data_IF_782702288251
#
_entry.id   IF_782702288251
#
_cell.length_a   1.000
_cell.length_b   1.000
_cell.length_c   1.000
_cell.angle_alpha   90.00
_cell.angle_beta   90.00
_cell.angle_gamma   90.00
#
_symmetry.space_group_name_H-M   'P 1'
#
loop_
_entity.id
_entity.type
_entity.pdbx_description
1 polymer ?
#
# COMPACT_ATOMS: atom_id res chain seq x y z
N UNK A 1 27.61 5.39 -50.25
CA UNK A 1 26.55 6.16 -49.23
C UNK A 1 25.41 5.39 -48.77
N UNK A 2 25.68 5.49 -47.35
CA UNK A 2 25.11 4.52 -46.44
C UNK A 2 25.76 5.17 -44.83
N UNK A 3 24.80 6.35 -44.63
CA UNK A 3 25.22 6.72 -42.96
C UNK A 3 23.82 7.96 -42.57
N UNK A 4 22.69 7.50 -43.25
CA UNK A 4 21.91 7.85 -42.52
C UNK A 4 20.30 7.54 -41.86
N UNK A 5 20.98 6.61 -41.05
CA UNK A 5 19.49 5.53 -40.60
C UNK A 5 20.06 5.54 -38.69
N UNK A 6 20.70 6.53 -38.56
CA UNK A 6 21.12 7.25 -36.78
C UNK A 6 21.26 8.60 -36.57
N UNK A 7 19.66 8.66 -36.62
CA UNK A 7 19.70 10.35 -35.96
C UNK A 7 18.09 10.19 -35.21
N UNK A 8 18.02 9.28 -34.62
CA UNK A 8 16.71 9.37 -33.49
C UNK A 8 16.11 8.72 -31.89
N UNK A 9 17.09 8.79 -31.66
CA UNK A 9 17.40 8.81 -29.95
C UNK A 9 17.99 9.91 -28.67
N UNK A 10 17.91 11.02 -29.17
CA UNK A 10 18.67 11.69 -28.24
C UNK A 10 18.18 12.62 -27.98
N UNK A 11 17.15 13.65 -27.42
CA UNK A 11 16.80 14.80 -27.28
C UNK A 11 16.07 14.95 -25.27
N UNK A 12 17.14 14.22 -24.55
CA UNK A 12 16.42 14.45 -23.30
C UNK A 12 17.13 15.74 -23.10
N UNK A 13 16.23 16.53 -23.19
CA UNK A 13 16.24 18.11 -22.66
C UNK A 13 16.75 18.18 -21.36
N UNK A 14 17.91 18.54 -20.72
CA UNK A 14 18.55 18.74 -19.55
C UNK A 14 18.01 19.73 -19.02
N UNK A 15 17.30 20.68 -19.44
CA UNK A 15 16.71 21.75 -18.84
C UNK A 15 15.26 21.84 -18.39
N UNK A 16 14.77 20.86 -17.19
CA UNK A 16 13.68 20.77 -16.74
C UNK A 16 13.80 20.39 -15.37
N UNK A 17 13.61 21.35 -14.37
CA UNK A 17 13.63 21.64 -13.27
C UNK A 17 12.12 21.22 -12.81
N UNK A 18 12.10 20.15 -11.60
CA UNK A 18 10.79 19.82 -10.98
C UNK A 18 9.82 19.06 -11.30
N UNK A 19 8.59 19.33 -10.93
CA UNK A 19 7.45 18.61 -11.38
C UNK A 19 7.55 18.07 -13.41
N UNK A 20 7.84 18.78 -13.57
CA UNK A 20 7.49 18.60 -15.06
C UNK A 20 8.55 17.36 -15.26
N UNK A 21 9.61 17.11 -14.86
CA UNK A 21 10.28 15.69 -14.89
C UNK A 21 9.51 14.80 -14.62
N UNK A 22 8.59 15.10 -13.27
CA UNK A 22 7.85 13.80 -12.88
C UNK A 22 6.49 13.49 -13.96
N UNK A 23 5.96 14.84 -14.33
CA UNK A 23 5.10 14.58 -15.67
C UNK A 23 5.65 14.20 -16.97
N UNK A 24 6.53 14.15 -17.78
CA UNK A 24 7.33 13.41 -18.42
C UNK A 24 7.93 11.87 -17.93
N UNK A 25 8.18 11.79 -17.23
CA UNK A 25 8.62 10.39 -16.59
C UNK A 25 7.02 9.44 -17.06
N UNK A 26 5.64 10.30 -16.74
CA UNK A 26 4.34 9.34 -16.11
C UNK A 26 4.13 9.17 -18.04
N UNK A 27 4.81 9.90 -19.10
CA UNK A 27 4.26 10.08 -20.07
C UNK A 27 4.59 9.18 -21.02
N UNK A 28 6.15 8.42 -20.89
CA UNK A 28 6.80 7.20 -21.25
C UNK A 28 6.88 6.03 -21.12
N UNK A 29 5.89 5.94 -20.18
CA UNK A 29 5.41 4.38 -19.57
C UNK A 29 3.95 4.17 -18.63
N UNK A 30 3.18 4.97 -18.92
CA UNK A 30 2.20 4.81 -17.83
C UNK A 30 1.38 3.56 -17.35
N UNK A 31 1.96 2.64 -17.69
CA UNK A 31 1.43 1.17 -17.37
C UNK A 31 2.30 0.60 -16.26
N UNK A 32 3.75 0.96 -16.75
CA UNK A 32 4.29 0.26 -15.50
C UNK A 32 4.12 1.40 -14.30
N UNK A 33 3.76 2.48 -13.96
CA UNK A 33 3.55 3.32 -13.33
C UNK A 33 1.85 3.17 -12.68
N UNK A 34 0.95 2.94 -13.35
CA UNK A 34 -0.16 2.83 -12.73
C UNK A 34 -0.07 0.83 -12.15
N UNK A 35 0.92 0.07 -12.57
CA UNK A 35 1.19 -1.30 -12.01
C UNK A 35 1.77 -0.85 -10.30
N UNK A 36 3.00 -0.34 -10.49
CA UNK A 36 3.74 0.53 -8.96
C UNK A 36 2.70 0.99 -8.25
N UNK A 37 1.79 2.35 -8.59
CA UNK A 37 1.07 2.51 -7.92
C UNK A 37 0.08 1.29 -7.26
N UNK A 38 -0.49 0.52 -7.71
CA UNK A 38 -1.45 -0.78 -7.55
C UNK A 38 -1.01 -1.28 -6.18
N UNK A 39 0.40 -2.17 -6.79
CA UNK A 39 1.10 -2.55 -5.58
C UNK A 39 1.35 -1.74 -4.66
N UNK A 40 1.50 -0.52 -4.30
CA UNK A 40 1.99 -0.08 -3.28
C UNK A 40 1.01 0.23 -2.36
N UNK A 41 -0.38 0.55 -3.24
CA UNK A 41 -1.72 0.77 -2.52
C UNK A 41 -1.98 -0.13 -2.05
N UNK A 42 -1.74 -1.35 -2.38
CA UNK A 42 -1.92 -2.58 -1.34
C UNK A 42 -1.48 -2.13 -0.31
N UNK A 43 -0.11 -2.35 -0.52
CA UNK A 43 0.74 -2.30 0.75
C UNK A 43 0.52 -1.54 1.52
N UNK A 44 0.29 -0.44 1.00
CA UNK A 44 0.27 0.65 2.51
C UNK A 44 -1.60 0.34 2.80
N UNK A 45 -2.24 -0.30 2.36
CA UNK A 45 -3.34 -0.72 3.26
C UNK A 45 -3.18 -1.64 4.39
N UNK A 46 -1.86 -2.93 3.99
CA UNK A 46 -2.73 -3.83 4.65
C UNK A 46 -1.49 -3.78 6.14
N UNK A 47 -0.48 -2.99 5.81
CA UNK A 47 0.62 -2.30 6.29
C UNK A 47 0.07 -1.60 7.70
N UNK A 48 -0.23 -0.83 7.55
CA UNK A 48 -0.77 0.47 8.91
C UNK A 48 -1.95 -0.47 9.45
N UNK A 49 -2.45 -1.77 9.10
CA UNK A 49 -3.31 -2.00 10.63
C UNK A 49 -2.53 -3.10 11.65
N UNK A 50 -1.71 -4.04 11.36
CA UNK A 50 -0.86 -4.61 12.77
C UNK A 50 -0.25 -3.51 13.18
N UNK A 51 0.46 -1.92 12.86
CA UNK A 51 1.46 -1.36 12.60
C UNK A 51 0.66 -0.41 13.93
N UNK A 52 -0.92 0.30 14.02
CA UNK A 52 -1.79 0.55 14.58
C UNK A 52 -2.13 -0.38 15.58
N UNK A 53 -2.83 -1.63 15.06
CA UNK A 53 -3.47 -2.87 16.21
C UNK A 53 -2.53 -2.49 17.38
N UNK A 54 -1.39 -3.28 17.38
CA UNK A 54 -0.20 -3.64 18.22
C UNK A 54 0.12 -2.78 19.47
N UNK A 55 0.32 -1.46 18.59
CA UNK A 55 0.58 -0.54 19.72
C UNK A 55 -0.84 0.11 20.76
N UNK A 56 -2.34 -0.05 19.95
CA UNK A 56 -3.59 -0.15 20.78
C UNK A 56 -3.54 -1.00 21.70
N UNK A 57 -3.54 -2.40 21.41
CA UNK A 57 -3.43 -3.36 22.01
C UNK A 57 -2.57 -3.22 23.46
N UNK A 58 -1.43 -2.95 23.14
CA UNK A 58 -0.15 -2.98 24.33
C UNK A 58 -0.67 -1.90 25.10
N UNK A 59 -0.84 -0.74 24.67
CA UNK A 59 -1.46 0.23 25.50
C UNK A 59 -3.02 0.19 26.00
N UNK A 60 -3.45 -0.93 25.74
CA UNK A 60 -4.65 -0.48 26.00
C UNK A 60 -5.63 0.62 25.86
N UNK A 61 -5.50 0.63 25.20
CA UNK A 61 -5.98 2.46 24.29
C UNK A 61 -7.82 2.46 24.12
N UNK A 62 -8.59 1.12 24.02
CA UNK A 62 -9.67 0.85 23.69
C UNK A 62 -10.56 0.90 25.07
N UNK A 63 -9.56 0.58 26.03
CA UNK A 63 -10.47 0.83 27.29
C UNK A 63 -10.59 2.76 27.58
N UNK A 64 -9.70 3.30 27.24
CA UNK A 64 -10.51 4.83 27.38
C UNK A 64 -10.84 5.74 26.72
N UNK A 65 -11.96 4.28 25.52
CA UNK A 65 -12.72 4.89 24.84
C UNK A 65 -14.20 4.57 25.92
N UNK A 66 -14.91 6.20 26.07
CA UNK A 66 -15.49 6.17 27.55
C UNK A 66 -17.04 5.25 26.25
N UNK A 67 -17.33 3.95 26.03
CA UNK A 67 -18.13 3.18 25.70
C UNK A 67 -19.03 2.39 26.61
N UNK A 68 -19.91 2.37 26.94
CA UNK A 68 -20.79 1.82 27.74
C UNK A 68 -20.58 -0.15 27.73
N UNK A 69 -20.20 -0.70 28.68
CA UNK A 69 -20.10 -1.63 29.17
C UNK A 69 -20.83 -2.80 27.95
N UNK A 70 -22.31 -2.16 27.65
CA UNK A 70 -23.66 -2.69 27.36
C UNK A 70 -23.12 -2.93 25.68
N UNK A 71 -22.77 -2.50 25.20
CA UNK A 71 -22.44 -2.24 23.97
C UNK A 71 -21.21 -2.87 23.62
N UNK A 72 -20.62 -3.09 24.36
CA UNK A 72 -19.01 -4.45 24.04
C UNK A 72 -19.89 -5.51 23.92
N UNK A 73 -20.41 -5.58 24.87
CA UNK A 73 -21.10 -7.56 25.38
C UNK A 73 -22.13 -7.51 24.70
N UNK A 74 -23.10 -6.70 23.41
CA UNK A 74 -23.40 -6.92 22.66
C UNK A 74 -23.23 -6.97 21.14
N UNK A 75 -22.12 -5.91 20.92
CA UNK A 75 -21.09 -6.04 19.89
C UNK A 75 -20.39 -7.40 19.90
N UNK A 76 -20.14 -8.04 20.96
CA UNK A 76 -19.20 -9.49 21.07
C UNK A 76 -20.29 -10.46 20.84
N UNK A 77 -21.46 -10.49 21.38
CA UNK A 77 -22.04 -11.57 21.14
C UNK A 77 -22.98 -11.79 19.93
N UNK A 78 -23.08 -10.11 19.22
CA UNK A 78 -23.12 -10.64 17.51
C UNK A 78 -22.07 -11.26 16.69
N UNK A 79 -20.71 -10.91 17.22
CA UNK A 79 -19.69 -11.14 16.35
C UNK A 79 -19.28 -12.73 16.84
N UNK A 80 -19.81 -13.16 18.05
CA UNK A 80 -19.40 -14.94 18.82
C UNK A 80 -20.29 -15.61 17.45
N UNK A 81 -21.11 -15.19 17.50
CA UNK A 81 -22.32 -15.71 15.86
C UNK A 81 -21.61 -16.27 15.05
N UNK A 82 -20.95 -15.28 14.51
CA UNK A 82 -20.41 -15.36 12.83
C UNK A 82 -18.72 -16.22 13.26
N UNK A 83 -18.30 -15.97 14.64
CA UNK A 83 -17.05 -16.57 15.15
C UNK A 83 -17.20 -17.93 14.85
N UNK A 84 -18.15 -18.13 15.97
CA UNK A 84 -18.32 -20.18 15.70
C UNK A 84 -18.96 -20.24 14.55
N UNK A 85 -19.76 -19.68 13.85
CA UNK A 85 -20.01 -20.56 12.63
C UNK A 85 -18.89 -20.83 11.54
N UNK A 86 -17.95 -20.05 11.87
CA UNK A 86 -16.13 -20.30 10.79
C UNK A 86 -15.70 -21.27 11.92
N UNK A 87 -16.13 -21.99 12.69
CA UNK A 87 -14.70 -22.41 13.85
C UNK A 87 -13.71 -21.73 15.13
N UNK A 88 -14.29 -20.48 15.36
CA UNK A 88 -13.18 -19.74 15.37
C UNK A 88 -13.89 -19.79 17.15
N UNK A 89 -13.08 -19.45 18.28
CA UNK A 89 -13.68 -19.52 19.50
C UNK A 89 -13.70 -18.19 20.01
N UNK A 90 -15.06 -18.14 20.30
CA UNK A 90 -15.95 -17.18 20.80
C UNK A 90 -15.07 -15.98 22.08
N UNK A 91 -15.05 -14.77 21.21
CA UNK A 91 -14.45 -13.67 22.15
C UNK A 91 -14.92 -13.74 23.69
N UNK A 92 -14.74 -13.65 24.77
CA UNK A 92 -14.93 -13.01 25.94
C UNK A 92 -15.80 -11.88 25.52
N UNK A 93 -16.91 -11.70 26.74
CA UNK A 93 -18.16 -11.00 26.46
C UNK A 93 -17.66 -9.42 26.84
N UNK A 94 -16.69 -9.30 28.04
CA UNK A 94 -16.40 -7.93 28.14
C UNK A 94 -14.74 -7.67 26.89
N UNK A 95 -14.27 -8.81 26.06
CA UNK A 95 -13.13 -8.61 25.00
C UNK A 95 -12.89 -6.94 24.91
N UNK A 96 -12.30 -6.52 25.18
CA UNK A 96 -11.62 -5.40 23.87
C UNK A 96 -10.94 -5.26 22.35
N UNK A 97 -11.27 -6.63 22.34
CA UNK A 97 -10.33 -6.96 20.71
C UNK A 97 -11.15 -6.34 19.83
N UNK A 98 -12.88 -6.49 19.71
CA UNK A 98 -13.40 -5.67 18.39
C UNK A 98 -13.36 -4.31 18.72
N UNK A 99 -13.34 -3.85 20.02
CA UNK A 99 -12.98 -2.31 20.07
C UNK A 99 -11.82 -1.60 19.46
N UNK A 100 -10.71 -2.40 19.78
CA UNK A 100 -9.12 -2.33 19.40
C UNK A 100 -9.35 -2.03 17.87
N UNK A 101 -10.16 -3.37 17.00
CA UNK A 101 -10.15 -3.72 15.53
C UNK A 101 -10.39 -2.58 14.97
N UNK A 102 -12.04 -1.98 15.75
CA UNK A 102 -12.97 -0.72 15.17
C UNK A 102 -11.99 0.36 15.01
N UNK A 103 -11.15 0.64 16.47
CA UNK A 103 -10.36 1.85 15.96
C UNK A 103 -9.26 1.73 15.29
N UNK A 104 -8.75 0.35 15.55
CA UNK A 104 -7.66 0.79 14.26
C UNK A 104 -8.28 1.02 13.13
N UNK A 105 -9.41 0.07 12.32
CA UNK A 105 -9.71 0.86 10.96
C UNK A 105 -10.06 2.21 11.13
N UNK A 106 -10.76 2.56 12.31
CA UNK A 106 -11.05 4.02 11.87
C UNK A 106 -9.86 4.97 11.76
N UNK A 107 -8.77 4.52 12.63
CA UNK A 107 -7.80 5.58 12.18
C UNK A 107 -7.01 5.17 10.93
N UNK A 108 -6.86 3.87 10.14
CA UNK A 108 -6.77 3.76 8.91
C UNK A 108 -7.11 4.25 8.08
N UNK A 109 -8.88 4.55 8.54
CA UNK A 109 -9.15 5.52 7.40
C UNK A 109 -9.15 6.59 7.14
N UNK A 110 -8.90 7.53 8.66
CA UNK A 110 -8.75 8.71 9.10
C UNK A 110 -7.02 8.99 7.85
N UNK A 111 -6.27 7.96 7.90
CA UNK A 111 -4.77 7.89 7.33
C UNK A 111 -5.17 7.98 5.83
N UNK A 112 -6.43 7.54 4.84
CA UNK A 112 -6.41 8.17 3.53
C UNK A 112 -5.96 8.36 3.00
N UNK A 113 -6.08 10.18 3.11
CA UNK A 113 -5.27 11.44 2.98
C UNK A 113 -3.80 11.26 2.63
N UNK A 114 -3.13 10.83 3.27
CA UNK A 114 -1.96 10.38 3.60
C UNK A 114 -1.23 8.80 2.68
N UNK A 115 -2.07 7.94 2.10
CA UNK A 115 -2.01 6.59 1.71
C UNK A 115 -2.06 7.45 0.31
N UNK A 116 -2.96 8.15 -0.43
CA UNK A 116 -3.11 8.59 -1.54
C UNK A 116 -1.79 9.47 -1.55
N UNK A 117 -1.37 10.38 -0.71
CA UNK A 117 0.17 10.95 -0.75
C UNK A 117 1.16 9.92 -1.03
N UNK A 118 1.51 9.06 -0.09
CA UNK A 118 2.96 8.72 0.04
C UNK A 118 2.63 7.72 -0.97
N UNK A 119 1.64 7.20 -1.65
CA UNK A 119 1.42 5.99 -2.74
C UNK A 119 1.92 6.85 -3.92
N UNK A 120 1.49 8.04 -4.18
CA UNK A 120 1.88 9.18 -5.22
C UNK A 120 3.41 9.15 -5.14
N UNK A 121 3.85 9.84 -4.00
CA UNK A 121 5.28 10.14 -3.79
C UNK A 121 6.22 9.34 -4.37
N UNK A 122 5.97 7.79 -3.96
CA UNK A 122 6.66 6.46 -4.02
C UNK A 122 6.52 5.86 -5.53
N UNK A 123 5.53 5.84 -5.99
CA UNK A 123 5.75 5.45 -6.99
C UNK A 123 6.54 5.49 -8.23
N UNK A 124 7.28 6.46 -8.27
CA UNK A 124 8.13 6.77 -9.84
C UNK A 124 9.63 5.67 -9.16
N UNK A 125 9.98 5.43 -7.47
CA UNK A 125 11.00 4.96 -7.22
C UNK A 125 10.62 3.74 -7.04
N UNK A 126 9.35 3.00 -6.92
CA UNK A 126 8.98 1.88 -7.19
C UNK A 126 8.86 1.13 -8.72
N UNK A 127 8.51 2.18 -9.43
CA UNK A 127 8.59 1.89 -11.13
C UNK A 127 10.58 1.58 -11.66
N UNK A 128 11.15 2.96 -11.07
CA UNK A 128 12.22 2.39 -11.26
C UNK A 128 12.79 1.22 -10.63
N UNK A 129 12.62 0.50 -9.38
CA UNK A 129 13.09 -0.81 -9.07
C UNK A 129 12.42 -1.50 -10.17
N UNK A 130 11.38 -1.90 -10.53
CA UNK A 130 10.66 -2.84 -11.30
C UNK A 130 11.52 -3.16 -12.60
N UNK A 131 11.59 -1.81 -13.33
CA UNK A 131 12.15 -1.72 -14.88
C UNK A 131 13.60 -2.32 -14.59
N UNK A 132 14.34 -1.80 -13.59
CA UNK A 132 15.82 -2.55 -13.56
C UNK A 132 15.79 -3.35 -13.32
N UNK A 133 14.77 -4.14 -12.11
CA UNK A 133 14.98 -5.97 -12.16
C UNK A 133 14.45 -6.45 -13.77
N UNK A 134 13.59 -5.91 -14.10
CA UNK A 134 13.05 -6.51 -15.28
C UNK A 134 14.05 -6.63 -16.65
N UNK A 135 15.13 -5.45 -16.62
CA UNK A 135 16.15 -4.90 -17.82
C UNK A 135 16.91 -6.15 -17.31
N UNK A 136 17.30 -6.68 -16.23
CA UNK A 136 18.66 -7.76 -15.56
C UNK A 136 17.91 -9.41 -16.62
N UNK A 137 16.56 -9.38 -16.04
CA UNK A 137 16.25 -10.56 -16.91
C UNK A 137 16.46 -10.77 -18.78
N UNK A 138 16.25 -9.75 -19.15
CA UNK A 138 16.45 -9.84 -20.91
C UNK A 138 17.81 -9.60 -20.83
N UNK A 139 18.80 -9.43 -19.97
CA UNK A 139 20.36 -9.26 -20.16
C UNK A 139 20.66 -10.93 -20.41
N UNK A 140 19.90 -11.67 -19.24
CA UNK A 140 20.22 -13.16 -19.16
C UNK A 140 19.64 -13.74 -20.39
N UNK A 141 18.49 -13.79 -20.56
CA UNK A 141 18.07 -14.67 -22.29
C UNK A 141 18.79 -14.24 -23.27
N UNK A 142 19.50 -12.92 -23.26
CA UNK A 142 20.41 -13.04 -24.43
C UNK A 142 21.29 -13.68 -24.47
N UNK A 143 22.13 -14.04 -23.39
CA UNK A 143 23.19 -14.71 -22.84
C UNK A 143 23.55 -16.20 -22.91
N UNK A 144 21.96 -16.84 -22.74
CA UNK A 144 21.90 -17.68 -22.36
C UNK A 144 21.48 -18.83 -24.03
N UNK A 145 21.00 -17.64 -25.08
CA UNK A 145 20.41 -18.46 -26.16
C UNK A 145 21.27 -17.72 -27.42
N UNK A 146 22.23 -17.30 -27.10
CA UNK A 146 23.64 -17.07 -28.03
C UNK A 146 24.59 -18.04 -27.94
#
# INVERSE_FOLDING_TARGET
>A
MQRLFFRRYLTINPNKKGWRRYIDQLKDRPASHITAFAILHEVTAILPFPLIYFPLKWLNIGQYLPIPIEYIQEGNKKINRVRTRYGFEPLDESSMVLVNLSMTYAIVKILLPLRIGLSLMLTPWLASIITRSLSGLKRFKTKFFS
#
